data_IF_198758696557
#
_entry.id   IF_198758696557
#
_cell.length_a   1.000
_cell.length_b   1.000
_cell.length_c   1.000
_cell.angle_alpha   90.00
_cell.angle_beta   90.00
_cell.angle_gamma   90.00
#
_symmetry.space_group_name_H-M   'P 1'
#
loop_
_entity.id
_entity.type
_entity.pdbx_description
1 polymer ?
#
# COMPACT_ATOMS: atom_id res chain seq x y z
N UNK A 1 -0.71 -45.29 37.16
CA UNK A 1 -0.80 -45.32 35.62
C UNK A 1 -1.48 -43.89 35.06
N UNK A 2 -1.06 -42.61 35.19
CA UNK A 2 -2.30 -41.29 34.83
C UNK A 2 -1.37 -40.09 34.33
N UNK A 3 -1.64 -40.36 33.12
CA UNK A 3 -0.62 -39.15 32.11
C UNK A 3 -1.44 -38.42 32.24
N UNK A 4 -1.47 -37.44 32.56
CA UNK A 4 -2.08 -35.66 32.49
C UNK A 4 -2.82 -35.58 31.02
N UNK A 5 -4.33 -35.36 31.35
CA UNK A 5 -5.65 -34.60 30.00
C UNK A 5 -5.01 -33.08 30.38
N UNK A 6 -4.48 -32.38 31.15
CA UNK A 6 -4.51 -30.73 31.42
C UNK A 6 -3.54 -30.65 30.29
N UNK A 7 -2.64 -30.65 29.68
CA UNK A 7 -1.18 -30.38 28.74
C UNK A 7 -2.33 -30.06 27.02
N UNK A 8 -3.39 -30.99 26.49
CA UNK A 8 -4.09 -30.41 25.46
C UNK A 8 -5.09 -29.26 25.91
N UNK A 9 -5.46 -29.15 26.70
CA UNK A 9 -6.47 -28.13 26.97
C UNK A 9 -5.58 -26.65 27.28
N UNK A 10 -4.41 -26.81 27.69
CA UNK A 10 -3.86 -25.83 27.41
C UNK A 10 -3.23 -25.02 26.09
N UNK A 11 -2.63 -25.98 25.64
CA UNK A 11 -2.31 -25.89 24.27
C UNK A 11 -3.73 -25.13 23.64
N UNK A 12 -5.10 -25.23 23.54
CA UNK A 12 -6.28 -24.97 22.65
C UNK A 12 -6.53 -23.51 23.09
N UNK A 13 -6.44 -23.40 24.77
CA UNK A 13 -6.63 -22.10 24.78
C UNK A 13 -5.84 -21.14 25.03
N UNK A 14 -4.55 -21.54 24.92
CA UNK A 14 -3.66 -20.66 24.12
C UNK A 14 -3.64 -20.28 22.61
N UNK A 15 -4.07 -20.91 21.82
CA UNK A 15 -4.60 -21.04 20.66
C UNK A 15 -5.54 -19.70 19.95
N UNK A 16 -6.85 -20.22 20.94
CA UNK A 16 -7.76 -19.21 20.96
C UNK A 16 -7.55 -17.69 21.88
N UNK A 17 -6.70 -17.35 22.81
CA UNK A 17 -6.30 -16.46 23.22
C UNK A 17 -5.57 -15.22 22.40
N UNK A 18 -4.63 -15.87 21.29
CA UNK A 18 -3.91 -15.50 20.34
C UNK A 18 -4.79 -15.20 19.66
N UNK A 19 -6.21 -15.87 18.97
CA UNK A 19 -7.08 -15.38 18.24
C UNK A 19 -7.96 -14.70 18.19
N UNK A 20 -8.13 -14.19 19.57
CA UNK A 20 -9.19 -13.16 20.26
C UNK A 20 -8.14 -11.62 20.20
N UNK A 21 -7.00 -11.39 19.76
CA UNK A 21 -6.43 -9.84 20.12
C UNK A 21 -6.19 -9.46 18.87
N UNK A 22 -7.13 -9.83 17.52
CA UNK A 22 -7.31 -8.89 16.93
C UNK A 22 -8.45 -8.28 17.12
N UNK A 23 -8.45 -6.97 18.24
CA UNK A 23 -9.14 -5.97 17.91
C UNK A 23 -8.83 -5.28 16.27
N UNK A 24 -10.25 -4.87 15.96
CA UNK A 24 -10.25 -4.47 14.67
C UNK A 24 -9.36 -3.35 14.36
N UNK A 25 -8.51 -2.96 13.88
CA UNK A 25 -7.40 -2.21 14.15
C UNK A 25 -8.65 -0.38 13.64
N UNK A 26 -8.43 0.32 14.68
CA UNK A 26 -8.93 1.60 14.96
C UNK A 26 -8.63 2.27 13.68
N UNK A 27 -9.44 2.57 12.36
CA UNK A 27 -9.76 3.15 11.21
C UNK A 27 -9.09 4.74 11.54
N UNK A 28 -9.93 4.75 12.24
CA UNK A 28 -9.49 6.64 12.73
C UNK A 28 -8.39 6.62 13.38
N UNK A 29 -7.60 5.58 13.93
CA UNK A 29 -6.07 5.91 14.64
C UNK A 29 -5.34 5.56 13.09
N UNK A 30 -5.42 4.79 12.10
CA UNK A 30 -4.41 4.51 11.13
C UNK A 30 -4.86 5.99 10.13
N UNK A 31 -6.13 6.58 9.95
CA UNK A 31 -5.93 7.53 9.45
C UNK A 31 -5.58 9.06 9.90
N UNK A 32 -5.34 8.93 11.28
CA UNK A 32 -4.90 9.58 12.16
C UNK A 32 -3.03 9.75 12.32
N UNK A 33 -2.69 8.57 11.98
CA UNK A 33 -0.98 8.23 11.75
C UNK A 33 -0.82 8.56 10.32
N UNK A 34 -1.53 8.22 9.22
CA UNK A 34 -1.34 8.77 8.03
C UNK A 34 -0.99 9.98 7.46
N UNK A 35 -1.97 10.55 8.00
CA UNK A 35 -1.95 11.95 7.95
C UNK A 35 -1.00 12.64 9.11
N UNK A 36 -0.49 12.45 9.94
CA UNK A 36 0.61 12.73 10.68
C UNK A 36 2.18 12.52 9.83
N UNK A 37 1.96 11.29 9.51
CA UNK A 37 3.25 10.85 8.65
C UNK A 37 2.97 11.82 7.35
N UNK A 38 2.27 12.29 6.38
CA UNK A 38 2.14 13.24 5.44
C UNK A 38 1.91 14.55 5.48
N UNK A 39 1.63 14.76 7.31
CA UNK A 39 2.17 16.13 7.13
C UNK A 39 3.34 16.84 6.73
N UNK A 40 2.57 18.24 6.25
CA UNK A 40 3.79 19.45 5.66
C UNK A 40 5.15 19.85 7.35
N UNK A 41 3.92 19.60 8.35
CA UNK A 41 4.64 20.40 9.60
C UNK A 41 5.79 18.86 10.18
N UNK A 42 7.10 19.75 10.54
CA UNK A 42 7.93 18.60 10.64
C UNK A 42 7.84 17.51 12.24
N UNK A 43 7.34 18.58 12.88
CA UNK A 43 6.71 18.25 14.28
C UNK A 43 5.96 16.71 13.88
N UNK A 44 4.38 17.18 13.11
CA UNK A 44 3.52 16.28 13.36
C UNK A 44 4.34 15.30 12.32
N UNK A 45 4.76 14.96 11.10
CA UNK A 45 5.74 13.98 10.66
C UNK A 45 6.90 12.62 11.30
N UNK A 46 7.37 13.57 12.23
CA UNK A 46 8.29 12.87 13.45
C UNK A 46 7.21 12.01 14.97
N UNK A 47 6.35 12.82 14.82
CA UNK A 47 5.29 12.03 15.51
C UNK A 47 4.19 10.77 14.64
N UNK A 48 4.06 11.28 13.35
CA UNK A 48 4.17 10.42 12.56
C UNK A 48 5.01 9.01 12.28
N UNK A 49 6.07 9.19 12.55
CA UNK A 49 6.98 8.34 12.56
C UNK A 49 7.39 7.62 13.86
N UNK A 50 7.16 8.22 14.73
CA UNK A 50 7.00 7.64 16.12
C UNK A 50 5.85 6.64 16.47
N UNK A 51 4.79 7.31 15.83
CA UNK A 51 3.72 6.75 15.94
C UNK A 51 3.44 5.14 15.15
N UNK A 52 3.69 5.63 13.80
CA UNK A 52 4.10 4.20 12.65
C UNK A 52 5.65 2.82 13.61
N UNK A 53 6.77 3.68 13.99
CA UNK A 53 7.41 2.19 14.74
C UNK A 53 7.00 1.83 15.54
N UNK A 54 6.15 2.61 16.78
CA UNK A 54 5.16 1.83 17.49
C UNK A 54 4.33 0.71 17.55
N UNK A 55 3.41 1.38 15.80
CA UNK A 55 1.85 0.35 15.65
C UNK A 55 1.67 -0.37 14.51
N UNK A 56 3.09 0.20 13.35
CA UNK A 56 3.01 0.14 12.07
C UNK A 56 2.98 -1.14 11.62
N UNK A 57 3.71 -2.25 12.19
CA UNK A 57 3.55 -3.44 11.88
C UNK A 57 2.66 -4.38 12.11
N UNK A 58 1.55 -4.21 13.13
CA UNK A 58 0.33 -5.03 13.55
C UNK A 58 -0.76 -4.04 12.52
N UNK A 59 -0.50 -2.74 12.59
CA UNK A 59 -1.46 -2.15 11.46
C UNK A 59 -1.11 -2.86 9.61
N UNK A 60 0.30 -2.95 9.75
CA UNK A 60 0.48 -3.29 8.00
C UNK A 60 0.03 -4.57 7.74
N UNK A 61 0.12 -5.34 8.76
CA UNK A 61 -0.37 -6.71 9.23
C UNK A 61 -2.08 -6.58 8.98
N UNK A 62 -2.29 -6.52 9.56
CA UNK A 62 -3.76 -6.05 9.55
C UNK A 62 -4.56 -5.33 7.66
N UNK A 63 -3.49 -4.37 7.48
CA UNK A 63 -4.17 -4.18 6.18
C UNK A 63 -3.53 -4.82 5.37
N UNK A 64 -2.56 -5.52 5.17
CA UNK A 64 -2.46 -7.25 4.75
C UNK A 64 -3.85 -8.27 4.14
N UNK A 65 -4.20 -8.67 5.73
CA UNK A 65 -4.82 -9.16 5.49
C UNK A 65 -6.08 -9.08 4.97
N UNK A 66 -6.56 -7.74 5.61
CA UNK A 66 -8.01 -6.70 4.81
C UNK A 66 -7.49 -6.96 3.09
N UNK A 67 -6.52 -6.51 2.95
CA UNK A 67 -6.39 -6.64 1.20
C UNK A 67 -6.55 -7.69 0.82
N UNK A 68 -5.99 -8.85 1.24
CA UNK A 68 -6.38 -10.52 0.99
C UNK A 68 -7.69 -10.92 1.30
N UNK A 69 -8.44 -10.31 1.67
CA UNK A 69 -9.91 -10.46 1.96
C UNK A 69 -10.94 -9.92 1.74
N UNK A 70 -10.91 -8.18 1.15
CA UNK A 70 -11.46 -7.10 0.58
C UNK A 70 -12.11 -7.69 -0.94
N UNK A 71 -13.18 -6.94 -0.74
CA UNK A 71 -13.90 -7.51 -1.98
C UNK A 71 -12.99 -5.91 -3.17
N UNK A 72 -12.91 -6.57 -4.15
CA UNK A 72 -11.80 -5.25 -4.95
C UNK A 72 -12.70 -3.73 -4.99
N UNK A 73 -13.73 -4.22 -4.68
CA UNK A 73 -14.53 -2.24 -4.32
C UNK A 73 -13.63 -1.41 -3.33
N UNK A 74 -13.23 -2.64 -2.03
CA UNK A 74 -12.45 -1.91 -0.86
C UNK A 74 -11.13 -2.00 -1.18
N UNK A 75 -10.54 -2.71 -1.96
CA UNK A 75 -8.95 -3.11 -1.99
C UNK A 75 -8.74 -1.45 -2.70
N UNK A 76 -8.87 -0.45 -3.41
CA UNK A 76 -8.43 0.57 -3.57
C UNK A 76 -8.04 1.42 -2.33
N UNK A 77 -8.80 1.36 -1.40
CA UNK A 77 -8.37 1.99 -0.26
C UNK A 77 -7.49 1.40 0.77
N UNK A 78 -7.72 0.54 1.22
CA UNK A 78 -6.73 -0.51 2.05
C UNK A 78 -5.35 -0.60 1.32
N UNK A 79 -5.34 -0.49 -0.39
CA UNK A 79 -3.95 -0.24 -0.71
C UNK A 79 -2.97 0.99 -0.57
N UNK A 80 -3.98 1.91 -0.41
CA UNK A 80 -3.78 3.58 -0.69
C UNK A 80 -3.16 3.83 1.26
N UNK A 81 -3.78 3.29 1.93
CA UNK A 81 -3.36 3.48 3.55
C UNK A 81 -2.04 2.27 3.62
N UNK A 82 -1.83 1.42 2.87
CA UNK A 82 -1.10 0.32 3.45
C UNK A 82 0.77 0.95 2.20
N UNK A 83 0.00 1.58 1.22
CA UNK A 83 1.07 2.42 0.58
C UNK A 83 1.99 3.59 1.12
N UNK A 84 0.77 4.23 2.23
CA UNK A 84 1.26 5.25 2.30
C UNK A 84 2.14 5.56 3.94
N UNK A 85 2.06 3.97 4.83
CA UNK A 85 2.69 3.36 5.65
C UNK A 85 4.23 3.03 4.98
N UNK A 86 4.14 2.05 4.07
CA UNK A 86 5.11 1.85 3.87
C UNK A 86 6.32 2.22 2.82
N UNK A 87 5.66 3.11 1.95
CA UNK A 87 6.48 4.01 1.08
C UNK A 87 7.04 5.56 1.48
N UNK A 88 8.09 5.82 2.11
CA UNK A 88 8.65 7.08 2.18
C UNK A 88 8.13 7.56 1.07
N UNK A 89 8.73 7.73 -0.10
CA UNK A 89 8.00 8.59 -1.49
C UNK A 89 6.95 8.89 -1.66
N UNK A 90 6.08 7.76 -1.52
CA UNK A 90 4.48 8.38 -1.91
C UNK A 90 4.26 9.53 -0.39
N UNK A 91 4.53 8.73 0.98
CA UNK A 91 4.03 9.82 2.18
C UNK A 91 4.51 11.26 1.24
N UNK A 92 6.28 11.34 1.19
CA UNK A 92 6.62 12.45 0.88
C UNK A 92 6.06 13.09 -0.70
N UNK A 93 5.80 12.31 -1.50
CA UNK A 93 4.55 13.18 -2.81
C UNK A 93 3.26 13.54 -2.10
N UNK A 94 2.55 13.13 -1.03
CA UNK A 94 1.71 13.85 -0.75
C UNK A 94 1.68 14.38 0.13
N UNK A 95 2.76 15.01 1.16
CA UNK A 95 2.92 15.45 2.02
C UNK A 95 3.58 17.32 0.99
N UNK A 96 3.96 16.73 0.15
CA UNK A 96 4.44 17.74 -1.09
C UNK A 96 3.00 18.61 -1.59
N UNK A 97 1.87 17.62 -1.63
CA UNK A 97 0.94 17.92 -2.69
C UNK A 97 0.08 19.25 -2.03
N UNK A 98 -0.30 18.10 -0.42
CA UNK A 98 -1.01 18.84 0.24
C UNK A 98 -0.12 20.72 0.70
N UNK A 99 1.41 20.93 0.93
CA UNK A 99 2.07 21.68 0.89
C UNK A 99 1.90 22.70 -0.54
N UNK A 100 2.28 22.47 -1.59
CA UNK A 100 2.67 22.91 -3.06
C UNK A 100 1.08 23.31 -3.37
N UNK A 101 -0.16 23.52 -3.22
CA UNK A 101 -0.98 24.17 -3.66
C UNK A 101 -1.24 25.75 -3.34
N UNK A 102 -0.36 26.68 -2.50
CA UNK A 102 0.05 27.89 -2.86
C UNK A 102 1.05 28.33 -2.64
N UNK A 103 2.60 27.80 -1.73
CA UNK A 103 3.34 28.59 -1.82
C UNK A 103 4.58 28.00 -2.26
N UNK A 104 6.06 28.11 -2.06
CA UNK A 104 7.35 27.83 -2.23
C UNK A 104 7.94 28.06 -1.01
N UNK A 105 8.35 26.91 -0.48
CA UNK A 105 9.87 26.72 0.29
C UNK A 105 9.85 25.51 1.08
N UNK A 106 10.69 24.91 0.72
CA UNK A 106 11.14 23.89 1.82
C UNK A 106 11.51 22.62 0.70
N UNK A 107 12.49 22.33 0.27
CA UNK A 107 13.15 20.74 -0.64
C UNK A 107 12.68 19.63 0.53
N UNK A 108 11.63 18.83 0.73
CA UNK A 108 11.73 17.96 1.34
C UNK A 108 12.49 16.96 0.95
N UNK A 109 13.27 16.56 1.88
CA UNK A 109 14.40 15.18 1.10
C UNK A 109 13.36 14.25 0.75
N UNK A 110 13.74 13.62 -0.52
CA UNK A 110 12.60 12.27 -0.59
C UNK A 110 13.73 11.47 0.14
N UNK A 111 13.20 10.70 1.13
CA UNK A 111 13.66 9.28 1.55
C UNK A 111 14.11 8.28 0.51
N UNK A 112 15.31 8.05 0.14
CA UNK A 112 15.94 6.86 -1.00
C UNK A 112 16.02 5.43 -0.14
N UNK A 113 15.67 5.59 1.20
CA UNK A 113 15.74 3.76 1.68
C UNK A 113 14.54 3.23 1.41
N UNK A 114 14.93 2.57 0.39
CA UNK A 114 14.04 1.42 -0.28
C UNK A 114 13.03 0.65 1.12
N UNK A 115 11.77 0.43 0.83
CA UNK A 115 11.10 -0.71 1.91
C UNK A 115 11.44 -1.86 1.39
N UNK A 116 12.32 -2.40 0.70
CA UNK A 116 12.68 -3.63 0.16
C UNK A 116 12.96 -4.90 0.93
N UNK A 117 13.97 -3.71 1.92
CA UNK A 117 14.20 -4.38 3.45
C UNK A 117 13.62 -4.72 4.56
N UNK A 118 12.29 -4.19 4.48
CA UNK A 118 11.13 -4.19 5.37
C UNK A 118 11.36 -6.02 5.50
N UNK A 119 10.86 -6.54 6.86
CA UNK A 119 10.95 -7.98 7.13
C UNK A 119 9.36 -8.29 6.49
N UNK A 120 8.65 -7.54 6.24
CA UNK A 120 7.17 -7.82 5.66
C UNK A 120 7.15 -7.87 3.95
N UNK A 121 7.72 -6.87 3.58
CA UNK A 121 8.24 -6.81 2.02
C UNK A 121 8.20 -8.40 1.27
N UNK A 122 8.73 -9.35 1.28
CA UNK A 122 7.98 -10.24 0.94
C UNK A 122 6.18 -10.87 0.58
N UNK A 123 5.89 -10.70 1.78
CA UNK A 123 4.73 -11.15 1.76
C UNK A 123 3.75 -9.81 0.73
N UNK A 124 4.06 -8.19 1.11
CA UNK A 124 3.53 -7.50 0.59
C UNK A 124 3.62 -7.32 -1.19
N UNK A 125 4.77 -8.03 -1.36
CA UNK A 125 4.85 -8.36 -2.77
C UNK A 125 3.81 -9.08 -3.39
N UNK A 126 3.33 -10.46 -2.60
CA UNK A 126 2.83 -11.53 -3.33
C UNK A 126 1.22 -10.99 -3.34
N UNK A 127 1.08 -10.54 -2.05
CA UNK A 127 -0.73 -10.01 -1.86
C UNK A 127 -0.36 -8.68 -3.27
N UNK A 128 0.28 -7.87 -3.09
CA UNK A 128 0.20 -6.80 -4.12
C UNK A 128 0.13 -7.32 -5.71
N UNK A 129 0.76 -8.27 -5.93
CA UNK A 129 0.72 -9.12 -7.60
C UNK A 129 -0.58 -9.80 -7.97
N UNK A 130 -0.98 -10.33 -6.08
CA UNK A 130 -2.40 -11.25 -6.80
C UNK A 130 -3.35 -9.78 -6.91
N UNK A 131 -3.11 -9.13 -6.35
CA UNK A 131 -4.55 -8.49 -6.39
C UNK A 131 -4.57 -6.83 -7.70
N UNK A 132 -2.97 -7.10 -8.12
CA UNK A 132 -2.84 -6.53 -9.94
C UNK A 132 -3.81 -7.30 -10.59
N UNK A 133 -2.84 -8.64 -10.27
CA UNK A 133 -3.96 -9.49 -11.37
C UNK A 133 -5.04 -9.71 -11.50
N UNK A 134 -5.96 -9.77 -10.30
CA UNK A 134 -7.38 -9.49 -9.84
C UNK A 134 -7.73 -8.63 -10.52
N UNK A 135 -7.04 -7.51 -10.52
CA UNK A 135 -7.62 -6.28 -10.77
C UNK A 135 -7.69 -5.67 -12.70
N UNK A 136 -6.48 -6.28 -13.34
CA UNK A 136 -6.07 -6.53 -14.74
C UNK A 136 -7.09 -7.42 -15.30
N UNK A 137 -7.72 -8.16 -14.65
CA UNK A 137 -8.56 -9.56 -15.05
C UNK A 137 -9.76 -9.14 -15.11
N UNK A 138 -9.87 -8.03 -14.27
CA UNK A 138 -11.96 -7.75 -14.96
C UNK A 138 -11.55 -6.61 -15.89
N UNK A 139 -12.10 -6.59 -17.08
CA UNK A 139 -12.18 -5.46 -18.12
C UNK A 139 -12.56 -4.26 -17.31
N UNK A 140 -11.15 -3.73 -17.34
CA UNK A 140 -10.93 -2.19 -17.26
C UNK A 140 -11.76 -1.54 -18.04
N UNK A 141 -12.26 -0.43 -17.89
CA UNK A 141 -13.49 0.10 -18.77
C UNK A 141 -12.32 0.88 -19.54
N UNK A 142 -12.56 0.82 -21.27
CA UNK A 142 -12.00 1.79 -22.22
C UNK A 142 -12.09 2.63 -22.46
N UNK A 143 -13.70 3.33 -21.67
CA UNK A 143 -14.02 4.58 -21.85
C UNK A 143 -13.03 6.04 -21.77
N UNK A 144 -12.80 6.75 -22.86
CA UNK A 144 -12.15 8.31 -22.48
C UNK A 144 -12.49 8.66 -20.99
N UNK A 145 -11.71 9.00 -20.58
CA UNK A 145 -11.87 9.89 -19.43
C UNK A 145 -13.31 10.73 -19.52
N UNK A 146 -14.30 9.82 -19.26
CA UNK A 146 -15.44 10.59 -18.57
C UNK A 146 -14.98 11.94 -17.50
N UNK A 147 -15.63 13.21 -17.57
CA UNK A 147 -15.08 14.03 -16.88
C UNK A 147 -16.06 14.33 -15.31
N UNK A 148 -16.24 13.11 -14.91
CA UNK A 148 -17.17 13.22 -13.51
C UNK A 148 -15.85 12.31 -12.74
N UNK A 149 -15.45 12.70 -11.44
CA UNK A 149 -14.38 12.58 -10.45
C UNK A 149 -15.32 11.52 -10.08
N UNK A 150 -16.04 11.23 -10.03
CA UNK A 150 -16.61 9.94 -9.18
C UNK A 150 -16.79 8.60 -10.08
N UNK A 151 -16.17 8.45 -11.20
CA UNK A 151 -16.42 7.09 -12.29
C UNK A 151 -15.58 5.90 -11.82
N UNK A 152 -16.41 4.64 -11.55
CA UNK A 152 -15.50 3.32 -11.11
C UNK A 152 -14.32 3.08 -11.79
N UNK A 153 -14.13 3.36 -12.76
CA UNK A 153 -12.99 2.88 -13.77
C UNK A 153 -11.46 4.08 -13.19
N UNK A 154 -11.95 5.56 -12.70
CA UNK A 154 -10.97 6.02 -11.72
C UNK A 154 -10.47 5.58 -10.56
N UNK A 155 -11.08 4.91 -9.64
CA UNK A 155 -10.94 4.28 -8.44
C UNK A 155 -10.00 3.23 -8.78
N UNK A 156 -10.43 2.18 -9.93
CA UNK A 156 -9.48 1.19 -10.32
C UNK A 156 -8.29 1.35 -10.89
N UNK A 157 -8.08 2.12 -11.21
CA UNK A 157 -6.90 2.73 -11.87
C UNK A 157 -5.95 3.53 -10.76
N UNK A 158 -6.62 4.49 -9.71
CA UNK A 158 -6.00 4.45 -8.80
C UNK A 158 -5.34 3.93 -8.11
N UNK A 159 -6.14 2.73 -8.18
CA UNK A 159 -5.68 1.67 -7.13
C UNK A 159 -4.50 0.67 -7.39
N UNK A 160 -4.62 0.62 -8.95
CA UNK A 160 -3.93 -0.08 -9.68
C UNK A 160 -2.45 0.43 -9.96
N UNK A 161 -2.39 2.18 -9.92
CA UNK A 161 -1.58 2.95 -9.44
C UNK A 161 -0.97 2.98 -8.37
N UNK A 162 -1.72 2.83 -7.15
CA UNK A 162 -1.05 2.61 -6.04
C UNK A 162 -0.37 1.69 -5.71
N UNK A 163 -0.98 0.56 -6.23
CA UNK A 163 -0.51 -1.29 -6.07
C UNK A 163 0.51 -0.87 -6.67
N UNK A 164 1.01 -0.73 -8.13
CA UNK A 164 2.17 -0.40 -8.69
C UNK A 164 3.31 0.54 -7.93
N UNK A 165 3.56 1.68 -7.64
CA UNK A 165 3.75 2.43 -6.69
C UNK A 165 4.23 1.73 -5.62
N UNK A 166 3.59 0.92 -4.58
CA UNK A 166 4.13 0.21 -3.37
C UNK A 166 5.05 -1.13 -3.57
N UNK A 167 4.65 -1.81 -4.68
CA UNK A 167 5.60 -2.82 -5.54
C UNK A 167 6.62 -2.20 -6.13
N UNK A 168 6.89 -0.86 -6.90
CA UNK A 168 8.13 -0.44 -6.87
C UNK A 168 8.95 0.19 -5.75
N UNK A 169 8.72 0.37 -4.71
CA UNK A 169 9.56 0.88 -3.61
C UNK A 169 9.58 -0.55 -2.55
N UNK A 170 8.38 -1.38 -2.34
CA UNK A 170 8.94 -2.77 -1.57
C UNK A 170 9.56 -3.77 -2.69
N UNK A 171 9.62 -3.52 -3.95
CA UNK A 171 10.28 -4.53 -4.99
C UNK A 171 11.53 -4.41 -4.91
N UNK A 172 11.64 -6.12 -5.24
CA UNK A 172 13.47 -6.61 -5.68
C UNK A 172 13.58 -6.25 -7.48
N UNK A 173 14.16 -6.51 -8.36
CA UNK A 173 14.21 -6.28 -9.58
C UNK A 173 13.37 -7.35 -10.30
N UNK A 174 13.63 -8.34 -9.71
CA UNK A 174 12.47 -9.48 -10.32
C UNK A 174 11.11 -9.14 -9.97
N UNK A 175 10.34 -8.15 -8.86
CA UNK A 175 8.70 -7.98 -8.75
C UNK A 175 8.60 -6.97 -10.19
N UNK A 176 9.76 -6.02 -10.24
CA UNK A 176 9.77 -4.60 -10.89
C UNK A 176 9.32 -5.33 -12.54
N UNK A 177 10.95 -6.15 -12.94
CA UNK A 177 10.26 -6.72 -14.00
C UNK A 177 9.39 -7.63 -14.66
N UNK A 178 8.65 -8.03 -13.65
CA UNK A 178 7.44 -8.65 -13.51
C UNK A 178 6.20 -7.72 -13.70
N UNK A 179 6.13 -6.63 -12.91
CA UNK A 179 5.23 -5.51 -13.14
C UNK A 179 5.08 -5.06 -14.57
N UNK A 180 6.44 -4.24 -15.28
CA UNK A 180 6.81 -4.00 -16.09
C UNK A 180 6.29 -5.00 -17.46
N UNK A 181 6.48 -6.36 -17.65
CA UNK A 181 5.30 -7.05 -18.05
C UNK A 181 4.54 -7.14 -18.68
N UNK A 182 3.51 -6.88 -17.07
CA UNK A 182 2.54 -6.93 -17.12
C UNK A 182 1.46 -5.71 -17.43
N UNK A 183 2.44 -4.50 -17.15
CA UNK A 183 1.68 -3.61 -17.99
C UNK A 183 2.56 -3.17 -19.34
N UNK A 184 3.00 -3.54 -19.75
CA UNK A 184 3.21 -3.47 -21.89
C UNK A 184 2.35 -4.88 -22.03
N UNK A 185 1.99 -5.60 -21.36
CA UNK A 185 0.77 -6.84 -21.71
C UNK A 185 -0.59 -6.06 -21.71
N UNK A 186 -0.45 -5.18 -21.62
CA UNK A 186 -1.91 -4.84 -21.30
C UNK A 186 -2.78 -4.30 -22.95
N UNK A 187 -3.81 -5.10 -22.87
CA UNK A 187 -5.06 -5.13 -24.05
C UNK A 187 -5.09 -3.53 -23.91
N UNK A 188 -5.57 -2.93 -23.14
CA UNK A 188 -5.78 -1.46 -23.32
C UNK A 188 -4.55 -0.76 -23.23
N UNK A 189 -4.08 -0.42 -24.12
CA UNK A 189 -2.63 0.50 -24.67
C UNK A 189 -2.23 1.94 -23.79
N UNK A 190 -3.83 2.56 -23.51
CA UNK A 190 -3.65 3.85 -22.99
C UNK A 190 -3.19 3.79 -21.34
N UNK A 191 -4.25 2.58 -20.86
CA UNK A 191 -3.92 3.08 -19.55
C UNK A 191 -2.30 1.73 -19.22
N UNK A 192 -1.76 1.15 -20.22
CA UNK A 192 -0.44 0.95 -19.77
C UNK A 192 0.26 2.16 -20.02
N UNK A 193 0.30 2.69 -20.46
CA UNK A 193 1.33 3.71 -20.94
C UNK A 193 1.48 4.72 -19.89
N UNK A 194 -0.04 4.86 -19.44
CA UNK A 194 -0.17 5.66 -17.87
C UNK A 194 0.49 5.04 -16.97
N UNK A 195 0.14 4.03 -16.39
CA UNK A 195 0.80 3.31 -15.67
C UNK A 195 1.86 2.99 -15.49
N UNK A 196 2.83 2.72 -16.79
CA UNK A 196 4.26 2.23 -17.38
C UNK A 196 4.99 3.49 -16.80
N UNK A 197 4.38 4.74 -17.52
CA UNK A 197 5.05 6.05 -17.43
C UNK A 197 5.24 6.42 -15.95
N UNK A 198 4.21 6.19 -15.15
CA UNK A 198 4.55 6.47 -13.91
C UNK A 198 5.12 5.76 -13.08
N UNK A 199 5.71 4.33 -13.50
CA UNK A 199 6.43 3.61 -12.82
C UNK A 199 8.06 3.51 -13.24
N UNK A 200 8.19 3.66 -14.20
CA UNK A 200 9.07 4.84 -15.08
C UNK A 200 9.65 6.09 -14.48
N UNK A 201 8.72 6.89 -13.92
CA UNK A 201 8.78 8.50 -13.45
C UNK A 201 9.52 7.81 -11.99
N UNK A 202 8.76 6.77 -11.21
CA UNK A 202 9.47 6.39 -9.51
C UNK A 202 10.92 6.00 -9.75
N UNK A 203 10.72 4.75 -10.89
CA UNK A 203 12.28 4.49 -10.80
C UNK A 203 13.50 5.31 -11.66
N UNK A 204 12.85 6.19 -12.34
CA UNK A 204 13.68 7.05 -12.41
C UNK A 204 14.39 6.69 -13.92
N UNK A 205 13.53 6.12 -14.75
CA UNK A 205 14.16 5.78 -16.03
C UNK A 205 14.19 6.39 -17.14
N UNK A 206 14.90 6.55 -18.04
CA UNK A 206 14.77 7.43 -19.47
C UNK A 206 13.96 7.04 -20.02
N UNK A 207 13.10 8.04 -20.51
CA UNK A 207 11.83 8.05 -21.08
C UNK A 207 12.77 7.55 -22.87
#
# INVERSE_FOLDING_TARGET
>A
MHRSMNGFWLSVALIVSVAAQSEPVDRDAIVRGIDLLTSPVLAEQTAGEAWRARYGREVILALLTRLEEDSLDRAPQTAHELTMLLSPGSAGLVARQRHFGHMRLGRFPRRTDRAANHDLAPRVRIVAQDMIARLLEQKLPSDRYSKSPSYPGHERIGSLLTLCTLLTEVGDDATVGWLMQRLVALDNRFIGEVLLGSVEGILGLPR
#
